data_IF_230424615362
#
_entry.id   IF_230424615362
#
_cell.length_a   1.000
_cell.length_b   1.000
_cell.length_c   1.000
_cell.angle_alpha   90.00
_cell.angle_beta   90.00
_cell.angle_gamma   90.00
#
_symmetry.space_group_name_H-M   'P 1'
#
loop_
_entity.id
_entity.type
_entity.pdbx_description
1 polymer ?
#
# COMPACT_ATOMS: atom_id res chain seq x y z
N UNK A 1 -8.10 17.26 -4.46
CA UNK A 1 -8.66 16.90 -3.24
C UNK A 1 -8.24 15.96 -2.24
N UNK A 2 -7.62 14.58 -3.05
CA UNK A 2 -7.11 13.68 -2.25
C UNK A 2 -6.01 14.33 -1.08
N UNK A 3 -4.69 14.99 -2.10
CA UNK A 3 -3.79 15.09 -1.24
C UNK A 3 -3.88 16.14 -0.56
N UNK A 4 -4.83 17.27 -0.58
CA UNK A 4 -5.65 18.25 0.52
C UNK A 4 -5.88 17.08 1.99
N UNK A 5 -6.42 16.07 1.42
CA UNK A 5 -7.65 15.73 2.75
C UNK A 5 -6.29 14.68 3.59
N UNK A 6 -5.33 14.23 2.82
CA UNK A 6 -4.22 13.70 3.56
C UNK A 6 -3.79 14.82 4.36
N UNK A 7 -3.44 15.69 4.55
CA UNK A 7 -3.00 16.95 5.54
C UNK A 7 -4.02 17.42 6.11
N UNK A 8 -5.70 17.01 5.78
CA UNK A 8 -6.21 18.16 6.57
C UNK A 8 -7.05 16.91 7.69
N UNK A 9 -6.94 15.71 7.25
CA UNK A 9 -8.01 15.10 8.33
C UNK A 9 -6.27 14.67 9.45
N UNK A 10 -6.99 14.21 10.39
CA UNK A 10 -5.88 14.12 11.88
C UNK A 10 -4.98 12.69 11.61
N UNK A 11 -6.62 11.90 11.35
CA UNK A 11 -6.14 10.36 11.31
C UNK A 11 -5.15 10.41 10.23
N UNK A 12 -5.32 10.35 8.53
CA UNK A 12 -4.27 10.51 7.92
C UNK A 12 -3.26 11.24 7.97
N UNK A 13 -3.02 12.53 8.70
CA UNK A 13 -2.15 13.37 8.78
C UNK A 13 -1.00 12.58 9.35
N UNK A 14 -1.23 11.87 10.27
CA UNK A 14 -0.33 10.96 11.22
C UNK A 14 0.09 9.94 10.58
N UNK A 15 -0.37 9.38 9.70
CA UNK A 15 0.30 8.49 8.69
C UNK A 15 1.26 8.82 7.56
N UNK A 16 0.59 10.03 6.98
CA UNK A 16 1.56 11.35 6.20
C UNK A 16 2.84 11.32 6.90
N UNK A 17 2.73 12.25 8.00
CA UNK A 17 3.77 12.36 8.19
C UNK A 17 4.77 11.40 8.83
N UNK A 18 4.51 10.07 9.05
CA UNK A 18 5.14 8.95 9.71
C UNK A 18 5.64 8.63 8.38
N UNK A 19 5.16 8.50 7.36
CA UNK A 19 5.59 8.12 6.06
C UNK A 19 6.93 9.00 5.16
N UNK A 20 6.31 10.43 5.58
CA UNK A 20 7.58 11.48 4.77
C UNK A 20 8.72 11.36 5.88
N UNK A 21 8.99 11.24 7.15
CA UNK A 21 9.84 10.63 7.84
C UNK A 21 10.58 9.17 7.90
N UNK A 22 9.86 8.40 7.21
CA UNK A 22 10.39 7.20 7.31
C UNK A 22 9.79 6.29 5.80
N UNK A 23 10.59 6.97 4.74
CA UNK A 23 10.39 6.79 3.35
C UNK A 23 10.51 5.21 3.10
N UNK A 24 11.55 4.45 3.74
CA UNK A 24 11.29 2.77 3.33
C UNK A 24 10.41 2.40 3.60
N UNK A 25 9.53 2.46 5.17
CA UNK A 25 8.28 1.92 5.62
C UNK A 25 7.11 2.77 4.75
N UNK A 26 7.13 3.43 4.28
CA UNK A 26 6.13 3.62 2.98
C UNK A 26 6.54 2.97 1.74
N UNK A 27 7.38 2.95 0.92
CA UNK A 27 7.80 2.03 -0.22
C UNK A 27 7.66 0.61 -0.01
N UNK A 28 7.67 0.31 1.08
CA UNK A 28 7.07 -1.75 1.75
C UNK A 28 5.47 -1.47 2.16
N UNK A 29 4.75 -0.48 2.42
CA UNK A 29 3.65 -0.57 3.16
C UNK A 29 3.19 -0.13 1.25
N UNK A 30 3.70 0.34 0.68
CA UNK A 30 2.68 0.87 -0.59
C UNK A 30 2.79 -0.20 -1.69
N UNK A 31 4.30 -0.86 -1.54
CA UNK A 31 4.36 -2.48 -2.23
C UNK A 31 3.20 -3.64 -1.70
N UNK A 32 2.82 -3.47 -0.46
CA UNK A 32 1.69 -4.64 -0.48
C UNK A 32 0.58 -3.86 -0.74
N UNK A 33 -0.04 -2.70 -0.49
CA UNK A 33 -1.57 -2.18 -0.77
C UNK A 33 -1.41 -2.53 -2.03
N UNK A 34 -0.65 -2.21 -3.29
CA UNK A 34 -0.76 -2.10 -4.51
C UNK A 34 -0.52 -4.03 -4.73
N UNK A 35 0.16 -4.30 -4.37
CA UNK A 35 0.38 -5.70 -4.51
C UNK A 35 -1.57 -6.66 -4.55
N UNK A 36 -1.94 -6.18 -2.99
CA UNK A 36 -3.38 -6.26 -2.70
C UNK A 36 -4.43 -5.53 -3.87
N UNK A 37 -4.15 -4.24 -3.56
CA UNK A 37 -5.14 -3.97 -5.22
C UNK A 37 -5.59 -4.77 -6.17
N UNK A 38 -4.22 -5.11 -7.17
CA UNK A 38 -3.61 -5.89 -7.90
C UNK A 38 -4.33 -7.24 -8.08
N UNK A 39 -4.26 -7.99 -7.01
CA UNK A 39 -4.72 -9.29 -6.82
C UNK A 39 -5.77 -9.75 -6.28
N UNK A 40 -6.51 -9.00 -5.68
CA UNK A 40 -7.56 -9.21 -4.53
C UNK A 40 -9.21 -9.68 -4.73
N UNK A 41 -9.24 -9.40 -6.20
CA UNK A 41 -10.23 -9.87 -7.17
C UNK A 41 -9.45 -11.70 -7.65
N UNK A 42 -8.62 -12.15 -7.57
CA UNK A 42 -8.00 -13.22 -8.25
C UNK A 42 -8.38 -14.91 -7.37
N UNK A 43 -9.11 -14.21 -6.44
CA UNK A 43 -9.21 -15.38 -5.51
C UNK A 43 -8.04 -16.32 -4.24
N UNK A 44 -8.24 -16.97 -4.53
CA UNK A 44 -6.55 -17.78 -3.58
C UNK A 44 -5.44 -18.02 -4.33
N UNK A 45 -4.24 -17.73 -3.54
CA UNK A 45 -3.31 -17.88 -3.60
C UNK A 45 -2.72 -18.77 -5.19
N UNK A 46 -3.29 -20.08 -4.90
CA UNK A 46 -3.34 -21.39 -5.40
C UNK A 46 -3.25 -21.05 -7.17
N UNK A 47 -4.29 -20.40 -7.41
CA UNK A 47 -4.52 -19.56 -8.22
C UNK A 47 -3.51 -18.79 -9.11
N UNK A 48 -2.23 -17.94 -8.38
CA UNK A 48 -1.46 -17.03 -8.65
C UNK A 48 -0.34 -18.05 -9.47
N UNK A 49 -0.36 -17.88 -10.96
CA UNK A 49 1.10 -18.36 -11.88
C UNK A 49 2.31 -17.44 -12.22
N UNK A 50 3.85 -17.65 -12.36
CA UNK A 50 4.85 -17.09 -12.49
C UNK A 50 5.53 -17.13 -11.61
N UNK A 51 6.50 -16.94 -12.52
CA UNK A 51 7.87 -16.85 -11.37
C UNK A 51 8.10 -15.56 -10.18
N UNK A 52 7.66 -14.38 -10.29
CA UNK A 52 7.26 -13.51 -9.78
C UNK A 52 6.49 -13.73 -8.54
N UNK A 53 5.39 -14.19 -8.35
CA UNK A 53 4.40 -14.97 -7.35
C UNK A 53 5.17 -14.51 -6.34
N UNK A 54 4.95 -14.01 -5.06
CA UNK A 54 5.32 -13.93 -3.54
C UNK A 54 5.17 -15.39 -3.19
N UNK A 55 6.42 -15.73 -2.68
CA UNK A 55 6.28 -16.84 -1.94
C UNK A 55 5.87 -16.88 -0.06
#
# INVERSE_FOLDING_TARGET
LAGMAMREDPAYRKISEHYHKYPAEFADAFARAWFKLTHRDMGPVARYLGPEVPA
#
